data_IF_421518691004
#
_entry.id   IF_421518691004
#
_cell.length_a   1.000
_cell.length_b   1.000
_cell.length_c   1.000
_cell.angle_alpha   90.00
_cell.angle_beta   90.00
_cell.angle_gamma   90.00
#
_symmetry.space_group_name_H-M   'P 1'
#
loop_
_entity.id
_entity.type
_entity.pdbx_description
1 polymer ?
#
# COMPACT_ATOMS: atom_id res chain seq x y z
N UNK A 1 -1.00 -5.78 -0.33
CA UNK A 1 0.02 -4.81 -0.10
C UNK A 1 0.77 -4.29 -0.98
N UNK A 2 1.27 -3.24 -1.47
CA UNK A 2 2.09 -2.76 -2.32
C UNK A 2 3.27 -1.93 -2.55
N UNK A 3 4.30 -1.82 -3.05
CA UNK A 3 5.24 -0.74 -2.77
C UNK A 3 5.68 -0.51 -4.09
N UNK A 4 6.72 0.80 -4.14
CA UNK A 4 7.19 1.29 -5.18
C UNK A 4 8.66 2.11 -4.51
N UNK A 5 9.42 1.99 -5.81
CA UNK A 5 10.90 2.46 -4.96
C UNK A 5 11.60 1.63 -5.36
N UNK A 6 11.70 0.06 -5.01
CA UNK A 6 11.81 -0.97 -4.51
C UNK A 6 13.48 -1.24 -5.63
N UNK A 7 13.41 -1.07 -6.33
CA UNK A 7 14.70 -1.11 -7.48
C UNK A 7 15.15 -0.01 -7.50
N UNK A 8 16.76 0.35 -7.73
CA UNK A 8 17.53 1.51 -7.79
C UNK A 8 17.44 1.88 -9.84
N UNK A 9 16.69 1.02 -10.54
CA UNK A 9 16.40 1.73 -11.54
C UNK A 9 14.96 2.52 -11.84
N UNK A 10 14.55 2.38 -11.00
CA UNK A 10 12.46 3.07 -10.39
C UNK A 10 12.80 3.84 -9.17
N UNK A 11 13.84 4.19 -8.72
CA UNK A 11 14.25 5.03 -7.58
C UNK A 11 14.32 6.23 -8.06
N UNK A 12 13.00 7.16 -8.78
CA UNK A 12 13.95 8.36 -9.15
C UNK A 12 13.72 9.13 -7.89
N UNK A 13 15.02 9.50 -7.67
CA UNK A 13 15.16 10.78 -6.30
C UNK A 13 14.54 11.91 -6.77
N UNK A 14 14.88 12.49 -7.78
CA UNK A 14 14.50 13.70 -8.05
C UNK A 14 13.22 14.22 -8.40
N UNK A 15 12.29 13.62 -9.71
CA UNK A 15 11.18 13.47 -10.09
C UNK A 15 9.82 12.52 -9.05
N UNK A 16 10.62 11.73 -8.41
CA UNK A 16 10.03 11.14 -7.55
C UNK A 16 8.18 9.90 -8.17
N UNK A 17 8.75 9.88 -9.77
CA UNK A 17 7.57 9.12 -10.41
C UNK A 17 6.90 8.15 -9.57
N UNK A 18 7.79 7.15 -9.08
CA UNK A 18 7.29 6.30 -8.43
C UNK A 18 6.37 6.13 -7.06
N UNK A 19 6.44 7.69 -6.88
CA UNK A 19 5.71 7.84 -5.42
C UNK A 19 4.22 8.20 -6.26
N UNK A 20 4.08 9.45 -7.30
CA UNK A 20 2.85 9.32 -8.16
C UNK A 20 2.64 7.79 -8.64
N UNK A 21 3.16 7.00 -9.24
CA UNK A 21 2.57 6.14 -9.70
C UNK A 21 2.04 5.30 -8.17
N UNK A 22 2.43 4.98 -7.29
CA UNK A 22 1.40 4.70 -6.47
C UNK A 22 0.37 5.48 -5.37
N UNK A 23 0.61 7.00 -5.82
CA UNK A 23 -0.72 7.53 -5.18
C UNK A 23 -1.72 7.16 -6.35
N UNK A 24 -1.70 7.36 -7.48
CA UNK A 24 -2.57 7.17 -8.30
C UNK A 24 -2.79 5.56 -8.79
N UNK A 25 -2.13 4.41 -8.34
CA UNK A 25 -2.91 3.50 -7.79
C UNK A 25 -4.08 3.48 -6.96
N UNK A 26 -3.46 4.12 -5.85
CA UNK A 26 -4.45 3.99 -4.86
C UNK A 26 -5.88 4.86 -4.84
N UNK A 27 -5.67 5.63 -5.67
CA UNK A 27 -6.89 6.80 -6.27
C UNK A 27 -7.89 5.73 -6.87
N UNK A 28 -6.83 4.75 -7.98
CA UNK A 28 -7.75 3.53 -8.73
C UNK A 28 -8.24 2.90 -8.39
N UNK A 29 -7.71 2.53 -7.00
CA UNK A 29 -8.32 0.95 -6.57
C UNK A 29 -9.58 1.49 -5.41
N UNK A 30 -9.78 2.94 -5.35
CA UNK A 30 -10.69 3.56 -4.65
C UNK A 30 -12.34 3.41 -5.48
N UNK A 31 -11.51 3.95 -7.02
CA UNK A 31 -13.04 4.20 -7.90
C UNK A 31 -12.93 2.57 -8.10
N UNK A 32 -12.13 1.67 -8.20
CA UNK A 32 -12.94 0.51 -8.61
C UNK A 32 -13.62 -0.29 -7.85
N UNK A 33 -13.56 -0.02 -6.47
CA UNK A 33 -14.26 -0.09 -4.99
C UNK A 33 -15.78 0.04 -5.12
N UNK A 34 -15.64 1.20 -5.96
CA UNK A 34 -17.17 1.71 -5.83
C UNK A 34 -17.85 1.79 -7.54
N UNK A 35 -17.09 0.75 -8.37
CA UNK A 35 -17.84 0.17 -9.50
C UNK A 35 -18.37 -1.52 -9.18
N UNK A 36 -16.99 -1.74 -7.85
CA UNK A 36 -17.24 -3.58 -7.67
C UNK A 36 -18.65 -2.84 -6.40
N UNK A 37 -18.81 -1.95 -5.76
CA UNK A 37 -20.09 -1.67 -5.23
C UNK A 37 -21.40 -1.49 -5.70
N UNK A 38 -21.42 -1.04 -6.92
CA UNK A 38 -22.23 -0.95 -8.11
C UNK A 38 -23.08 -2.25 -8.54
N UNK A 39 -22.17 -2.95 -9.03
CA UNK A 39 -22.49 -4.52 -9.80
C UNK A 39 -22.42 -5.70 -8.15
N UNK A 40 -22.18 -4.96 -7.13
CA UNK A 40 -22.51 -6.11 -5.96
C UNK A 40 -23.01 -5.92 -5.07
N UNK A 41 -24.03 -7.21 -4.58
CA UNK A 41 -25.16 -6.59 -3.49
C UNK A 41 -24.12 -6.46 -1.89
N UNK A 42 -23.46 -5.94 -1.80
CA UNK A 42 -22.52 -5.63 -0.72
C UNK A 42 -22.16 -4.36 -1.16
N UNK A 43 -21.80 -3.67 0.06
CA UNK A 43 -21.05 -2.67 0.81
C UNK A 43 -19.67 -2.43 1.27
N UNK A 44 -18.90 -2.68 0.42
CA UNK A 44 -16.88 -2.87 0.54
C UNK A 44 -16.63 -1.68 0.98
N UNK A 45 -15.81 -1.31 2.52
CA UNK A 45 -15.46 -0.07 2.42
C UNK A 45 -13.88 -0.36 2.13
N UNK A 46 -13.52 0.42 1.83
CA UNK A 46 -12.09 0.20 1.39
C UNK A 46 -10.97 1.67 2.55
N UNK A 47 -10.44 0.87 2.96
CA UNK A 47 -9.45 2.39 3.43
C UNK A 47 -7.64 1.54 2.94
N UNK A 48 -6.88 3.05 2.99
CA UNK A 48 -5.62 2.66 2.09
C UNK A 48 -4.73 3.99 3.02
N UNK A 49 -3.62 3.26 3.96
CA UNK A 49 -2.72 4.16 4.52
C UNK A 49 -1.48 4.28 3.49
N UNK A 50 -1.06 5.21 3.34
CA UNK A 50 0.22 5.51 2.56
C UNK A 50 1.43 6.56 3.51
N UNK A 51 2.67 6.28 3.38
CA UNK A 51 3.97 6.39 4.17
C UNK A 51 4.97 5.96 3.41
N UNK A 52 6.30 7.17 3.10
CA UNK A 52 7.15 6.78 2.72
C UNK A 52 8.26 7.02 3.63
N UNK A 53 9.42 6.08 3.43
CA UNK A 53 11.17 6.15 4.40
C UNK A 53 11.88 4.50 3.81
N UNK A 54 13.01 4.65 4.60
CA UNK A 54 13.91 3.17 4.43
C UNK A 54 13.06 1.86 4.41
N UNK A 55 13.04 1.31 3.61
CA UNK A 55 12.79 -0.27 4.28
C UNK A 55 13.66 -1.17 3.95
N UNK A 56 13.88 -2.36 4.42
CA UNK A 56 15.04 -3.37 3.64
C UNK A 56 13.69 -4.71 3.22
N UNK A 57 14.35 -5.17 2.06
CA UNK A 57 13.26 -6.06 1.11
C UNK A 57 14.36 -7.24 1.26
N UNK A 58 13.67 -8.56 1.24
CA UNK A 58 14.22 -9.51 1.28
C UNK A 58 14.04 -10.73 0.83
N UNK A 59 14.13 -12.09 0.66
CA UNK A 59 13.26 -13.24 0.36
C UNK A 59 13.77 -14.10 1.46
N UNK A 60 12.68 -14.39 2.21
CA UNK A 60 12.48 -15.32 3.76
C UNK A 60 11.90 -16.84 3.10
N UNK A 61 12.92 -18.03 3.63
CA UNK A 61 12.50 -19.42 3.57
C UNK A 61 13.29 -20.61 2.79
N UNK A 62 14.01 -21.18 3.19
CA UNK A 62 14.91 -21.72 2.29
C UNK A 62 14.00 -23.48 1.62
N UNK A 63 12.67 -23.74 1.96
CA UNK A 63 12.20 -24.65 0.89
C UNK A 63 11.55 -23.55 0.33
N UNK A 64 10.38 -22.73 1.00
CA UNK A 64 9.33 -21.71 0.11
C UNK A 64 9.92 -20.47 0.40
N UNK A 65 10.35 -20.10 -0.43
CA UNK A 65 11.08 -18.26 -0.59
C UNK A 65 9.99 -17.38 -0.87
N UNK A 66 9.71 -16.55 -0.19
CA UNK A 66 8.90 -16.13 -0.27
C UNK A 66 9.39 -13.97 -0.03
N UNK A 67 9.03 -13.27 -0.90
CA UNK A 67 9.59 -11.80 -0.76
C UNK A 67 9.43 -11.22 0.15
N UNK A 68 9.40 -10.64 0.77
CA UNK A 68 8.47 -9.54 1.78
C UNK A 68 9.45 -8.54 1.97
N UNK A 69 9.15 -7.31 2.16
CA UNK A 69 9.46 -6.18 2.96
C UNK A 69 9.24 -5.51 4.55
N UNK A 70 10.21 -5.00 4.81
CA UNK A 70 10.20 -4.52 6.84
C UNK A 70 10.73 -3.22 7.16
N UNK A 71 10.77 -3.03 8.20
CA UNK A 71 10.95 -1.73 8.40
C UNK A 71 10.11 -0.61 9.01
N UNK A 72 10.43 0.60 9.94
CA UNK A 72 9.67 1.21 10.03
C UNK A 72 8.69 2.20 9.46
N UNK A 73 9.06 2.35 8.33
CA UNK A 73 7.82 2.66 7.41
C UNK A 73 6.32 1.88 7.26
N UNK A 74 6.96 0.82 6.93
CA UNK A 74 5.91 -0.48 6.64
C UNK A 74 5.01 -0.31 8.08
N UNK A 75 5.31 -0.59 9.19
CA UNK A 75 4.45 -0.01 10.67
C UNK A 75 4.27 1.25 10.92
N UNK A 76 4.69 1.98 10.54
CA UNK A 76 3.36 3.39 10.08
C UNK A 76 2.80 3.33 9.37
N UNK A 77 3.03 2.85 7.45
CA UNK A 77 2.02 2.39 6.52
C UNK A 77 0.80 1.99 7.23
N UNK A 78 0.94 0.56 7.83
CA UNK A 78 -0.25 -0.21 8.93
C UNK A 78 -0.75 0.59 9.74
N UNK A 79 -0.10 1.23 10.58
CA UNK A 79 -0.78 2.14 11.31
C UNK A 79 -1.77 3.12 10.63
N UNK A 80 -1.51 3.86 9.54
CA UNK A 80 -2.53 4.94 8.80
C UNK A 80 -3.47 3.82 8.31
N UNK A 81 -3.14 2.77 7.68
CA UNK A 81 -4.61 1.57 7.63
C UNK A 81 -5.43 1.78 8.18
N UNK A 82 -4.77 1.07 9.73
CA UNK A 82 -5.36 1.18 11.10
C UNK A 82 -5.85 1.35 11.51
N UNK A 83 -5.69 2.66 11.70
CA UNK A 83 -6.64 3.97 12.39
C UNK A 83 -7.58 5.67 10.93
N UNK A 84 -7.19 4.80 9.94
CA UNK A 84 -7.90 4.90 8.78
C UNK A 84 -9.80 5.54 8.73
N UNK A 85 -9.77 6.30 8.17
CA UNK A 85 -11.32 6.66 8.03
C UNK A 85 -11.69 5.79 7.02
N UNK A 86 -12.76 5.19 7.07
CA UNK A 86 -13.08 4.17 5.66
C UNK A 86 -13.83 5.09 4.49
N UNK A 87 -13.30 4.53 3.32
CA UNK A 87 -13.64 5.74 1.90
C UNK A 87 -12.26 6.55 2.29
N UNK A 88 -11.24 6.76 2.61
CA UNK A 88 -10.61 7.67 2.23
C UNK A 88 -8.74 7.11 2.65
N UNK A 89 -8.36 7.78 1.69
CA UNK A 89 -6.57 7.58 1.66
C UNK A 89 -6.07 8.33 3.24
N UNK A 90 -5.49 7.85 3.91
CA UNK A 90 -4.56 8.59 5.13
C UNK A 90 -3.04 8.40 4.69
N UNK A 91 -2.37 9.08 4.19
CA UNK A 91 -1.64 9.87 4.11
C UNK A 91 -0.50 10.35 5.33
N UNK A 92 0.45 9.93 5.59
CA UNK A 92 2.02 9.96 7.01
C UNK A 92 2.09 11.56 6.68
N UNK A 93 2.26 12.34 7.25
CA UNK A 93 2.88 13.31 7.23
C UNK A 93 4.46 13.44 6.67
N UNK A 94 5.39 12.55 6.53
CA UNK A 94 6.44 12.63 6.11
C UNK A 94 6.08 11.53 4.38
N UNK A 95 6.49 12.27 3.83
CA UNK A 95 6.46 12.26 2.04
C UNK A 95 5.90 10.34 2.07
N UNK A 96 5.37 10.16 0.41
CA UNK A 96 4.33 8.44 0.63
C UNK A 96 5.16 7.56 -0.05
N UNK A 97 5.24 6.50 0.28
CA UNK A 97 4.88 4.87 -0.17
C UNK A 97 3.49 4.44 0.16
N UNK A 98 3.21 3.36 -0.24
CA UNK A 98 1.66 2.66 0.05
C UNK A 98 2.05 1.49 0.83
N UNK A 99 0.71 1.17 1.89
CA UNK A 99 0.37 -0.35 2.15
C UNK A 99 -1.16 -0.11 2.02
N UNK A 100 -0.86 -1.06 0.80
CA UNK A 100 -3.00 -1.61 0.36
C UNK A 100 -2.92 -2.56 1.49
N UNK A 101 -3.49 -2.24 2.09
CA UNK A 101 -4.18 -3.89 2.73
C UNK A 101 -5.53 -3.94 2.37
N UNK A 102 -5.98 -4.53 1.15
CA UNK A 102 -6.96 -5.17 1.16
C UNK A 102 -7.20 -6.65 1.95
N UNK A 103 -8.52 -5.91 3.36
CA UNK A 103 -8.35 -6.70 4.15
C UNK A 103 -9.56 -8.23 3.53
N UNK A 104 -8.92 -9.18 2.47
CA UNK A 104 -9.29 -10.05 2.38
C UNK A 104 -9.56 -11.09 3.61
N UNK A 105 -10.65 -11.39 4.37
CA UNK A 105 -10.30 -12.46 5.96
C UNK A 105 -10.27 -14.06 5.37
N UNK A 106 -8.98 -14.01 5.26
CA UNK A 106 -8.57 -15.05 4.77
C UNK A 106 -6.96 -15.01 5.04
N UNK A 107 -6.45 -15.73 5.85
CA UNK A 107 -6.24 -16.93 6.53
C UNK A 107 -5.23 -17.16 7.72
N UNK A 108 -5.52 -17.56 8.71
CA UNK A 108 -4.86 -18.14 9.97
C UNK A 108 -3.61 -18.82 9.03
#
# INVERSE_FOLDING_TARGET
MAASGLNDTTYDKAGKSHIKALADYAMRLMDQMKYINEHSFNNFQMKIGLNMGPVVAGVIGARKPQYDIWGNTVNVASRMDSTGVPERIQVGAAQVCVHVRVKWLLLR
#
